data_IF_251989290382
#
_entry.id   IF_251989290382
#
_cell.length_a   1.000
_cell.length_b   1.000
_cell.length_c   1.000
_cell.angle_alpha   90.00
_cell.angle_beta   90.00
_cell.angle_gamma   90.00
#
_symmetry.space_group_name_H-M   'P 1'
#
loop_
_entity.id
_entity.type
_entity.pdbx_description
1 polymer ?
#
# COMPACT_ATOMS: atom_id res chain seq x y z
N UNK A 1 31.95 -35.53 -52.12
CA UNK A 1 30.56 -35.28 -51.57
C UNK A 1 30.72 -34.64 -50.42
N UNK A 2 30.85 -33.93 -50.08
CA UNK A 2 31.00 -33.33 -48.18
C UNK A 2 30.48 -31.87 -48.55
N UNK A 3 29.50 -31.81 -48.10
CA UNK A 3 27.99 -30.35 -47.85
C UNK A 3 28.47 -30.31 -46.43
N UNK A 4 28.53 -28.36 -46.54
CA UNK A 4 28.90 -27.43 -45.47
C UNK A 4 27.78 -27.24 -45.03
N UNK A 5 27.13 -27.38 -44.00
CA UNK A 5 26.33 -26.87 -42.90
C UNK A 5 26.65 -25.03 -42.81
N UNK A 6 25.79 -24.71 -43.21
CA UNK A 6 25.50 -23.25 -42.47
C UNK A 6 24.74 -22.74 -41.60
N UNK A 7 25.44 -22.75 -40.05
CA UNK A 7 24.39 -22.30 -39.35
C UNK A 7 23.99 -21.34 -39.23
N UNK A 8 22.50 -20.37 -39.23
CA UNK A 8 22.06 -19.10 -39.05
C UNK A 8 22.17 -18.83 -37.32
N UNK A 9 22.72 -17.50 -37.21
CA UNK A 9 22.96 -16.70 -36.05
C UNK A 9 21.75 -15.66 -35.95
N UNK A 10 20.46 -15.76 -35.02
CA UNK A 10 20.23 -14.71 -34.55
C UNK A 10 20.26 -13.76 -34.43
N UNK A 11 20.45 -12.79 -35.11
CA UNK A 11 20.26 -11.43 -34.90
C UNK A 11 19.59 -10.62 -33.63
N UNK A 12 20.04 -10.59 -32.23
CA UNK A 12 19.43 -9.93 -31.33
C UNK A 12 19.56 -8.64 -31.49
N UNK A 13 17.96 -7.76 -31.20
CA UNK A 13 17.85 -6.56 -31.89
C UNK A 13 18.34 -5.94 -30.24
N UNK A 14 19.43 -5.24 -30.21
CA UNK A 14 19.74 -4.43 -28.66
C UNK A 14 18.82 -2.92 -29.25
N UNK A 15 17.49 -2.97 -28.04
CA UNK A 15 16.44 -1.81 -28.05
C UNK A 15 17.58 -0.98 -27.44
N UNK A 16 18.67 -0.61 -27.79
CA UNK A 16 19.34 0.96 -27.14
C UNK A 16 18.07 1.68 -26.77
N UNK A 17 18.04 1.94 -25.66
CA UNK A 17 16.96 3.44 -25.07
C UNK A 17 17.94 4.65 -25.30
N UNK A 18 17.72 5.29 -26.15
CA UNK A 18 18.28 6.43 -26.22
C UNK A 18 17.17 7.81 -25.60
N UNK A 19 17.61 7.61 -23.94
CA UNK A 19 16.57 8.92 -23.27
C UNK A 19 17.39 9.99 -23.74
N UNK A 20 16.69 10.66 -25.02
CA UNK A 20 17.12 11.76 -25.42
C UNK A 20 16.75 13.23 -24.27
N UNK A 21 18.10 13.91 -24.10
CA UNK A 21 18.00 14.62 -23.33
C UNK A 21 17.37 15.81 -24.08
N UNK A 22 16.44 16.29 -23.67
CA UNK A 22 15.52 17.54 -24.11
C UNK A 22 14.97 18.02 -22.94
N UNK A 23 14.82 19.51 -22.49
CA UNK A 23 14.25 19.94 -21.26
C UNK A 23 12.61 19.52 -21.86
N UNK A 24 12.39 18.81 -21.38
CA UNK A 24 10.68 18.52 -21.08
C UNK A 24 10.40 19.50 -20.61
N UNK A 25 9.88 21.02 -20.57
CA UNK A 25 8.49 21.38 -19.83
C UNK A 25 8.36 20.88 -18.83
N UNK A 26 8.33 20.89 -17.47
CA UNK A 26 7.29 19.90 -16.80
C UNK A 26 5.76 19.91 -17.02
N UNK A 27 5.77 18.29 -17.54
CA UNK A 27 5.02 17.82 -17.73
C UNK A 27 3.65 17.86 -17.02
N UNK A 28 2.39 17.58 -17.70
CA UNK A 28 1.60 18.22 -16.06
C UNK A 28 1.18 16.25 -14.90
N UNK A 29 1.22 16.54 -14.13
CA UNK A 29 1.56 15.77 -13.79
C UNK A 29 -0.12 15.00 -13.35
N UNK A 30 -0.54 14.07 -13.79
CA UNK A 30 -1.71 12.91 -13.39
C UNK A 30 -1.69 11.76 -12.16
N UNK A 31 -0.39 11.91 -11.11
CA UNK A 31 -0.63 10.97 -10.56
C UNK A 31 -1.98 11.13 -8.96
N UNK A 32 -2.02 10.61 -9.05
CA UNK A 32 -2.87 10.31 -7.41
C UNK A 32 -4.02 10.03 -7.85
N UNK A 33 -5.08 10.26 -6.82
CA UNK A 33 -6.56 9.48 -6.50
C UNK A 33 -7.68 10.81 -7.25
N UNK A 34 -8.81 9.74 -7.66
CA UNK A 34 -9.47 10.67 -8.74
C UNK A 34 -10.65 10.34 -8.22
N UNK A 35 -11.86 11.03 -8.22
CA UNK A 35 -13.50 10.71 -8.27
C UNK A 35 -13.83 10.94 -9.15
N UNK A 36 -14.02 9.79 -10.87
CA UNK A 36 -14.50 10.15 -11.73
C UNK A 36 -15.81 9.53 -12.31
N UNK A 37 -16.74 9.71 -13.42
CA UNK A 37 -17.75 9.42 -13.38
C UNK A 37 -17.68 7.59 -13.74
N UNK A 38 -16.62 7.26 -13.75
CA UNK A 38 -16.54 6.01 -13.38
C UNK A 38 -16.28 5.04 -12.40
N UNK A 39 -15.92 5.59 -11.35
CA UNK A 39 -15.70 5.30 -9.97
C UNK A 39 -14.58 5.66 -9.58
N UNK A 40 -13.56 5.49 -8.43
CA UNK A 40 -12.01 5.65 -8.22
C UNK A 40 -10.97 5.38 -9.36
N UNK A 41 -10.16 6.86 -9.50
CA UNK A 41 -9.19 6.01 -10.48
C UNK A 41 -8.16 6.69 -9.61
N UNK A 42 -6.81 5.35 -9.91
CA UNK A 42 -6.17 6.14 -9.38
C UNK A 42 -4.82 5.98 -10.23
N UNK A 43 -4.13 7.16 -10.46
CA UNK A 43 -2.60 6.98 -11.30
C UNK A 43 -1.28 7.54 -11.04
N UNK A 44 -0.27 6.90 -11.43
CA UNK A 44 0.91 6.59 -10.82
C UNK A 44 1.98 7.36 -12.49
N UNK A 45 2.44 8.71 -12.48
CA UNK A 45 3.00 9.17 -13.48
C UNK A 45 5.00 9.04 -12.91
N UNK A 46 5.42 8.69 -13.79
CA UNK A 46 7.14 8.23 -14.25
C UNK A 46 7.50 8.87 -14.78
N UNK A 47 8.18 10.51 -14.78
CA UNK A 47 8.42 11.31 -16.71
C UNK A 47 6.80 11.39 -17.71
N UNK A 48 6.91 10.50 -18.40
CA UNK A 48 5.70 10.94 -19.66
C UNK A 48 4.97 10.04 -19.63
N UNK A 49 5.30 8.47 -18.83
CA UNK A 49 4.32 7.42 -18.81
C UNK A 49 3.90 7.49 -17.56
N UNK A 50 2.61 7.21 -17.84
CA UNK A 50 1.49 6.87 -16.77
C UNK A 50 0.57 5.28 -16.59
N UNK A 51 0.85 5.15 -15.52
CA UNK A 51 0.38 4.02 -15.15
C UNK A 51 -1.27 3.96 -14.18
N UNK A 52 -2.48 3.06 -13.90
CA UNK A 52 -3.04 3.27 -12.86
C UNK A 52 -4.41 2.12 -13.02
N UNK A 53 -5.27 2.46 -12.24
CA UNK A 53 -6.63 1.29 -12.13
C UNK A 53 -7.39 2.51 -11.75
N UNK A 54 -8.82 2.05 -12.28
CA UNK A 54 -10.08 1.99 -11.38
C UNK A 54 -10.79 1.51 -11.29
N UNK A 55 -11.87 1.22 -10.77
CA UNK A 55 -12.84 0.30 -9.64
C UNK A 55 -14.06 0.52 -10.18
N UNK A 56 -15.09 0.12 -11.44
CA UNK A 56 -16.34 0.41 -11.96
C UNK A 56 -16.58 -1.34 -11.66
N UNK A 57 -17.28 -2.05 -10.89
CA UNK A 57 -17.95 -3.20 -11.18
C UNK A 57 -16.55 -4.49 -11.37
N UNK A 58 -15.11 -3.77 -11.13
CA UNK A 58 -13.94 -4.90 -10.72
C UNK A 58 -12.71 -3.65 -11.05
N UNK A 59 -11.70 -4.48 -10.88
CA UNK A 59 -10.31 -4.10 -11.09
C UNK A 59 -9.86 -3.78 -12.79
N UNK A 60 -10.05 -2.79 -13.21
CA UNK A 60 -9.70 -2.08 -14.55
C UNK A 60 -8.35 -1.45 -14.20
N UNK A 61 -7.63 -1.59 -15.20
CA UNK A 61 -6.65 -1.18 -15.62
C UNK A 61 -6.68 0.25 -16.72
N UNK A 62 -5.44 1.42 -16.57
CA UNK A 62 -5.13 2.13 -16.85
C UNK A 62 -3.31 2.55 -17.51
N UNK A 63 -3.42 2.15 -18.90
CA UNK A 63 -1.47 2.10 -18.97
C UNK A 63 -1.88 3.99 -20.55
N UNK A 64 -0.99 4.57 -20.48
CA UNK A 64 -0.75 5.83 -21.22
C UNK A 64 0.73 6.50 -20.99
N UNK A 65 0.93 7.74 -21.88
CA UNK A 65 1.65 8.70 -22.41
C UNK A 65 0.99 10.10 -22.16
N UNK A 66 1.60 11.08 -21.52
CA UNK A 66 1.93 12.29 -21.55
C UNK A 66 2.11 12.85 -22.93
N UNK A 67 1.58 13.16 -24.06
CA UNK A 67 2.14 13.80 -25.00
C UNK A 67 2.76 15.49 -24.87
N UNK A 68 3.24 16.21 -25.97
CA UNK A 68 3.44 17.03 -25.73
C UNK A 68 2.87 18.69 -25.85
N UNK A 69 1.42 18.58 -25.40
CA UNK A 69 0.95 19.16 -25.10
C UNK A 69 0.22 19.08 -24.31
N UNK A 70 0.27 18.59 -22.76
CA UNK A 70 0.21 18.02 -21.92
C UNK A 70 -0.94 16.87 -21.48
N UNK A 71 -1.27 16.30 -22.87
CA UNK A 71 -2.73 15.37 -22.97
C UNK A 71 -2.36 13.84 -22.31
N UNK A 72 -3.19 13.22 -21.43
CA UNK A 72 -2.85 11.96 -21.01
C UNK A 72 -3.43 11.34 -21.97
N UNK A 73 -2.94 10.28 -23.48
CA UNK A 73 -4.02 9.31 -24.09
C UNK A 73 -3.08 7.99 -23.71
N UNK A 74 -4.25 7.28 -23.44
CA UNK A 74 -4.07 6.24 -22.56
C UNK A 74 -4.87 4.97 -23.47
N UNK A 75 -4.26 3.70 -23.01
CA UNK A 75 -5.42 2.38 -23.42
C UNK A 75 -5.26 1.98 -21.90
N UNK A 76 -7.15 1.37 -22.03
CA UNK A 76 -7.47 0.69 -21.23
C UNK A 76 -8.08 -0.64 -21.04
N UNK A 77 -8.03 -1.63 -19.87
CA UNK A 77 -8.78 -3.05 -20.11
C UNK A 77 -8.99 -3.22 -18.82
N UNK A 78 -10.18 -3.53 -18.84
CA UNK A 78 -11.60 -4.29 -18.17
C UNK A 78 -11.39 -6.12 -18.22
N UNK A 79 -12.20 -6.86 -17.17
CA UNK A 79 -12.57 -7.82 -17.80
C UNK A 79 -13.17 -8.34 -18.87
N UNK A 80 -14.00 -7.48 -19.61
CA UNK A 80 -15.24 -7.90 -20.79
C UNK A 80 -14.39 -6.67 -22.00
N UNK A 81 -14.06 -6.13 -21.57
CA UNK A 81 -13.39 -4.83 -22.59
C UNK A 81 -12.18 -4.09 -22.53
N UNK A 82 -11.42 -3.79 -23.43
CA UNK A 82 -10.50 -2.69 -23.76
C UNK A 82 -10.71 -1.77 -24.58
N UNK A 83 -9.95 -0.36 -24.66
CA UNK A 83 -10.18 0.56 -25.70
C UNK A 83 -9.31 1.86 -25.52
N UNK A 84 -9.34 3.08 -25.89
CA UNK A 84 -8.58 3.62 -25.97
C UNK A 84 -9.05 4.78 -24.96
N UNK A 85 -8.49 6.34 -24.29
CA UNK A 85 -9.20 7.28 -24.28
C UNK A 85 -8.31 8.28 -23.82
N UNK A 86 -8.62 9.31 -23.10
CA UNK A 86 -7.19 10.71 -23.58
C UNK A 86 -7.94 11.38 -21.95
N UNK A 87 -7.14 11.60 -21.42
CA UNK A 87 -7.38 13.38 -20.20
C UNK A 87 -6.48 14.33 -20.18
N UNK A 88 -7.31 15.70 -20.20
CA UNK A 88 -6.78 16.77 -20.01
C UNK A 88 -6.67 17.55 -18.37
N UNK A 89 -5.58 17.96 -17.97
CA UNK A 89 -6.01 18.54 -16.59
C UNK A 89 -6.14 19.88 -16.71
N UNK A 90 -7.61 20.39 -16.11
CA UNK A 90 -8.19 21.55 -15.77
C UNK A 90 -8.33 22.42 -14.18
N UNK A 91 -8.08 23.61 -14.05
CA UNK A 91 -8.40 24.03 -12.98
C UNK A 91 -7.18 23.74 -11.96
N UNK A 92 -5.90 23.69 -12.77
CA UNK A 92 -4.94 23.99 -12.26
C UNK A 92 -4.23 22.52 -12.01
N UNK A 93 -4.75 20.92 -11.96
CA UNK A 93 -4.96 19.62 -11.95
C UNK A 93 -5.79 19.53 -11.00
N UNK A 94 -6.67 19.97 -10.37
CA UNK A 94 -7.83 19.48 -9.68
C UNK A 94 -8.81 19.07 -9.97
N UNK A 95 -8.91 18.74 -11.95
CA UNK A 95 -10.28 18.60 -12.75
C UNK A 95 -9.64 17.92 -13.56
N UNK A 96 -10.01 16.77 -13.89
CA UNK A 96 -9.43 15.71 -15.29
C UNK A 96 -10.99 15.72 -15.91
N UNK A 97 -10.93 15.93 -17.44
CA UNK A 97 -11.57 16.10 -18.40
C UNK A 97 -11.39 15.01 -19.45
N UNK A 98 -12.25 14.63 -20.10
CA UNK A 98 -11.55 13.28 -21.36
C UNK A 98 -12.61 12.32 -22.11
N UNK A 99 -12.68 11.86 -22.64
CA UNK A 99 -13.72 10.64 -23.31
C UNK A 99 -12.26 9.62 -23.50
N UNK A 100 -13.33 8.20 -23.71
CA UNK A 100 -12.82 7.39 -23.77
C UNK A 100 -13.97 6.12 -24.88
N UNK A 101 -13.34 5.09 -25.45
CA UNK A 101 -14.01 4.73 -26.47
C UNK A 101 -13.63 3.25 -26.49
N UNK A 102 -14.35 1.83 -26.11
CA UNK A 102 -13.78 0.58 -26.76
C UNK A 102 -13.52 0.61 -28.05
N UNK A 103 -12.64 -0.70 -28.06
CA UNK A 103 -11.84 -0.83 -29.46
C UNK A 103 -12.93 -1.61 -30.12
N UNK A 104 -12.73 -0.48 -31.56
CA UNK A 104 -13.49 -0.80 -32.65
C UNK A 104 -14.86 0.14 -32.63
N UNK A 105 -14.82 0.71 -31.65
CA UNK A 105 -16.08 1.45 -31.24
C UNK A 105 -15.56 2.46 -31.59
N UNK A 106 -16.74 3.66 -32.80
CA UNK A 106 -16.70 4.85 -33.30
C UNK A 106 -17.01 5.73 -32.66
N UNK A 107 -18.14 5.68 -31.39
CA UNK A 107 -18.76 6.54 -30.22
C UNK A 107 -17.75 6.81 -29.40
N UNK A 108 -17.63 8.36 -28.91
CA UNK A 108 -16.36 8.66 -27.82
C UNK A 108 -17.42 9.04 -26.73
N UNK A 109 -16.95 8.30 -25.38
CA UNK A 109 -17.46 8.95 -24.45
C UNK A 109 -17.34 9.75 -22.91
N UNK A 110 -18.13 10.73 -22.63
CA UNK A 110 -17.39 11.38 -21.63
C UNK A 110 -16.58 10.90 -20.34
N UNK A 111 -15.54 10.94 -19.94
CA UNK A 111 -14.68 11.01 -18.75
C UNK A 111 -14.43 11.69 -17.78
N UNK A 112 -14.89 12.42 -16.51
CA UNK A 112 -14.69 13.55 -15.94
C UNK A 112 -14.49 13.20 -14.73
N UNK A 113 -13.65 14.06 -13.82
CA UNK A 113 -13.19 13.88 -12.17
C UNK A 113 -12.92 14.50 -12.05
N UNK A 114 -12.57 14.85 -10.34
CA UNK A 114 -11.92 15.90 -9.41
C UNK A 114 -10.62 14.95 -8.97
N UNK A 115 -9.96 15.60 -8.55
CA UNK A 115 -8.55 15.13 -7.84
C UNK A 115 -9.43 14.55 -5.97
N UNK A 116 -9.68 13.77 -5.29
CA UNK A 116 -9.73 13.22 -4.33
C UNK A 116 -8.54 13.78 -3.37
N UNK A 117 -9.56 14.45 -2.15
CA UNK A 117 -8.30 15.40 -1.10
C UNK A 117 -8.04 16.67 -1.75
N UNK A 118 -8.61 17.26 -2.97
CA UNK A 118 -8.63 18.71 -3.58
C UNK A 118 -9.26 19.63 -2.18
N UNK A 119 -8.56 20.36 -1.51
CA UNK A 119 -9.34 20.95 -0.74
C UNK A 119 -9.10 20.65 0.59
N UNK A 120 -8.61 19.50 1.14
CA UNK A 120 -8.20 19.22 2.75
C UNK A 120 -7.22 19.23 3.01
N UNK A 121 -6.77 19.60 4.65
CA UNK A 121 -5.70 19.25 4.71
C UNK A 121 -4.53 17.59 4.19
N UNK A 122 -3.80 17.56 4.57
CA UNK A 122 -2.77 15.46 4.13
C UNK A 122 -3.12 15.18 4.79
N UNK A 123 -4.41 13.61 4.41
CA UNK A 123 -5.31 12.84 5.18
C UNK A 123 -3.98 11.92 5.64
N UNK A 124 -4.04 11.38 6.64
CA UNK A 124 -3.11 10.52 7.42
C UNK A 124 -4.07 9.35 7.45
N UNK A 125 -4.15 8.20 6.99
CA UNK A 125 -5.06 6.83 6.86
C UNK A 125 -4.48 6.23 7.96
N UNK A 126 -5.26 5.53 8.95
CA UNK A 126 -4.84 4.89 10.10
C UNK A 126 -6.25 3.53 9.43
N UNK A 127 -5.38 2.53 8.36
CA UNK A 127 -6.49 1.18 8.20
C UNK A 127 -6.21 0.34 9.12
N UNK A 128 -7.15 -0.64 9.61
CA UNK A 128 -6.91 -1.23 10.73
C UNK A 128 -7.80 -2.73 10.13
N UNK A 129 -7.26 -3.91 9.18
CA UNK A 129 -7.31 -4.99 8.61
C UNK A 129 -7.29 -6.18 10.06
N UNK A 130 -9.06 -6.57 10.88
CA UNK A 130 -8.76 -6.89 11.80
C UNK A 130 -9.44 -8.16 11.85
N UNK A 131 -8.61 -9.73 12.62
CA UNK A 131 -9.18 -10.84 12.36
C UNK A 131 -10.30 -11.02 13.59
N UNK A 132 -11.32 -11.98 13.62
CA UNK A 132 -12.21 -12.25 14.67
C UNK A 132 -11.37 -12.88 15.83
N UNK A 133 -11.30 -12.01 16.88
CA UNK A 133 -10.69 -13.08 18.22
C UNK A 133 -11.37 -13.86 18.95
N UNK A 134 -12.43 -13.57 18.60
CA UNK A 134 -13.75 -14.30 19.66
C UNK A 134 -14.31 -15.64 19.18
N UNK A 135 -14.12 -16.94 19.25
CA UNK A 135 -14.61 -18.04 19.09
C UNK A 135 -16.44 -18.23 19.46
N UNK A 136 -16.58 -17.57 20.26
CA UNK A 136 -17.83 -17.90 21.02
C UNK A 136 -18.72 -16.91 21.29
N UNK A 137 -20.10 -16.66 21.17
CA UNK A 137 -20.65 -15.79 21.54
C UNK A 137 -20.48 -15.67 23.37
N UNK A 138 -19.88 -16.19 24.26
CA UNK A 138 -19.82 -16.70 25.68
C UNK A 138 -18.81 -15.42 25.85
N UNK A 139 -18.04 -15.33 24.72
CA UNK A 139 -17.01 -14.07 25.11
C UNK A 139 -17.15 -12.50 24.73
N UNK A 140 -16.54 -11.72 25.18
CA UNK A 140 -16.66 -10.50 25.38
C UNK A 140 -15.93 -10.11 24.15
N UNK A 141 -16.86 -9.22 23.32
CA UNK A 141 -16.48 -8.51 22.21
C UNK A 141 -15.48 -7.42 22.57
N UNK A 142 -14.53 -7.42 21.62
CA UNK A 142 -13.09 -6.74 21.76
C UNK A 142 -12.64 -6.30 20.44
N UNK A 143 -13.02 -4.75 19.85
CA UNK A 143 -12.27 -4.84 18.69
C UNK A 143 -10.91 -3.65 18.90
N UNK A 144 -10.39 -3.79 18.27
CA UNK A 144 -8.60 -2.91 18.89
C UNK A 144 -9.10 -1.66 17.84
N UNK A 145 -9.86 -2.25 16.25
CA UNK A 145 -9.34 -1.22 15.42
C UNK A 145 -10.67 -0.10 15.88
N UNK A 146 -11.85 -0.48 16.19
CA UNK A 146 -12.75 0.21 16.93
C UNK A 146 -11.96 1.34 18.49
N UNK A 147 -11.54 0.90 19.32
CA UNK A 147 -10.61 1.20 19.71
C UNK A 147 -9.55 2.24 19.21
N UNK A 148 -8.88 1.68 18.29
CA UNK A 148 -8.17 3.02 17.64
C UNK A 148 -8.71 4.04 17.32
N UNK A 149 -9.88 3.77 16.39
CA UNK A 149 -10.43 4.90 15.85
C UNK A 149 -11.08 6.03 16.81
N UNK A 150 -11.89 5.29 17.91
CA UNK A 150 -12.19 6.13 19.18
C UNK A 150 -11.05 6.75 19.68
N UNK A 151 -9.52 6.39 19.95
CA UNK A 151 -8.89 7.36 20.36
C UNK A 151 -8.10 8.72 19.11
N UNK A 152 -7.95 8.39 17.82
CA UNK A 152 -7.60 8.69 16.80
C UNK A 152 -8.35 9.39 16.55
N UNK A 153 -9.65 9.63 16.76
CA UNK A 153 -10.64 10.85 15.85
C UNK A 153 -10.85 12.28 16.59
N UNK A 154 -9.65 12.44 18.22
CA UNK A 154 -9.17 14.13 18.15
C UNK A 154 -8.18 14.43 17.54
N UNK A 155 -7.60 13.88 16.65
CA UNK A 155 -6.20 13.79 15.86
C UNK A 155 -6.84 14.54 14.43
N UNK A 156 -6.26 15.71 14.31
CA UNK A 156 -6.50 16.73 12.99
C UNK A 156 -5.74 16.33 11.70
N UNK A 157 -6.63 15.82 10.43
CA UNK A 157 -6.02 15.14 9.56
C UNK A 157 -5.70 13.41 9.63
N UNK A 158 -6.42 13.10 11.08
CA UNK A 158 -6.26 11.55 11.08
C UNK A 158 -7.42 10.91 11.05
N UNK A 159 -7.52 9.82 9.85
CA UNK A 159 -8.83 9.48 9.40
C UNK A 159 -8.47 7.98 9.65
N UNK A 160 -8.97 6.98 10.77
CA UNK A 160 -8.93 5.82 10.79
C UNK A 160 -10.45 4.60 9.66
N UNK A 161 -10.11 3.93 9.38
CA UNK A 161 -11.05 3.10 8.98
C UNK A 161 -10.94 1.34 9.24
N UNK A 162 -12.09 0.62 9.78
CA UNK A 162 -11.51 -0.54 10.66
C UNK A 162 -12.68 -1.32 9.57
N UNK A 163 -11.91 -3.01 9.14
CA UNK A 163 -12.49 -3.91 8.90
C UNK A 163 -11.90 -5.13 9.40
N UNK A 164 -13.31 -6.14 9.71
CA UNK A 164 -12.71 -7.40 9.80
C UNK A 164 -12.34 -7.97 8.59
N UNK A 165 -11.54 -9.18 8.38
CA UNK A 165 -10.78 -9.81 7.38
C UNK A 165 -10.96 -11.44 7.75
N UNK A 166 -11.67 -12.02 6.83
CA UNK A 166 -12.06 -13.27 7.37
C UNK A 166 -11.15 -14.29 6.21
N UNK A 167 -10.57 -13.59 4.84
CA UNK A 167 -9.71 -14.60 4.13
C UNK A 167 -9.08 -13.79 2.76
N UNK A 168 -8.53 -14.65 2.47
CA UNK A 168 -7.33 -13.80 1.48
C UNK A 168 -8.08 -12.54 0.50
N UNK A 169 -9.12 -12.98 -0.05
CA UNK A 169 -10.21 -12.41 -1.08
C UNK A 169 -10.47 -11.05 -0.34
N UNK A 170 -10.91 -10.89 1.33
CA UNK A 170 -10.99 -9.68 2.15
C UNK A 170 -9.95 -8.67 1.89
N UNK A 171 -9.03 -9.34 2.07
CA UNK A 171 -7.40 -8.58 2.05
C UNK A 171 -7.24 -7.84 1.12
N UNK A 172 -7.25 -8.57 -0.18
CA UNK A 172 -6.87 -8.05 -1.52
C UNK A 172 -8.11 -6.90 -1.93
N UNK A 173 -9.76 -7.21 -1.60
CA UNK A 173 -10.57 -6.50 -1.42
C UNK A 173 -9.85 -4.81 -0.92
N UNK A 174 -9.69 -4.96 0.70
CA UNK A 174 -9.86 -3.51 1.36
C UNK A 174 -8.37 -2.87 0.76
N UNK A 175 -7.11 -4.38 0.54
CA UNK A 175 -5.97 -3.86 -0.11
C UNK A 175 -6.10 -2.70 -1.00
N UNK A 176 -6.94 -2.90 -1.98
CA UNK A 176 -7.77 -2.23 -3.14
C UNK A 176 -8.32 -0.88 -3.15
N UNK A 177 -9.23 -0.91 -1.98
CA UNK A 177 -10.25 -0.05 -1.48
C UNK A 177 -9.09 0.85 -0.72
N UNK A 178 -8.02 0.08 0.11
CA UNK A 178 -7.26 1.49 0.57
C UNK A 178 -6.40 2.23 -0.01
N UNK A 179 -5.76 1.67 -1.39
CA UNK A 179 -4.41 2.11 -2.43
C UNK A 179 -5.68 3.68 -3.15
N UNK A 180 -7.13 3.56 -3.30
CA UNK A 180 -7.77 4.95 -3.40
C UNK A 180 -7.79 5.80 -2.53
N UNK A 181 -6.99 5.61 -0.92
CA UNK A 181 -7.24 6.73 0.02
C UNK A 181 -6.21 8.00 -0.58
N UNK A 182 -6.34 8.68 -0.63
CA UNK A 182 -5.86 10.16 -0.85
C UNK A 182 -4.33 10.07 0.25
N UNK A 183 -3.35 10.64 -0.23
CA UNK A 183 -2.36 11.04 0.91
C UNK A 183 -1.33 9.53 1.31
N UNK A 184 -0.85 9.62 2.52
CA UNK A 184 -0.44 8.45 3.18
C UNK A 184 -1.44 7.32 3.81
N UNK A 185 -0.87 6.05 3.13
CA UNK A 185 -1.70 5.27 4.25
C UNK A 185 -1.16 4.29 5.76
N UNK A 186 -1.01 4.24 6.74
CA UNK A 186 -0.43 3.61 7.54
C UNK A 186 -1.39 2.27 8.17
N UNK A 187 -1.16 0.92 7.49
CA UNK A 187 -1.71 -0.15 7.42
C UNK A 187 -1.64 -1.11 9.03
N UNK A 188 -2.46 -1.48 9.43
CA UNK A 188 -2.53 -2.43 11.12
C UNK A 188 -3.11 -3.47 10.51
N UNK A 189 -2.69 -5.01 10.72
CA UNK A 189 -2.87 -6.06 10.65
C UNK A 189 -3.02 -6.69 12.27
N UNK A 190 -4.13 -6.62 12.54
CA UNK A 190 -4.47 -7.10 13.84
C UNK A 190 -4.96 -8.46 13.99
N UNK A 191 -4.62 -9.71 14.70
CA UNK A 191 -4.53 -11.28 14.41
C UNK A 191 -3.68 -12.07 14.97
N UNK A 192 -3.96 -12.95 15.36
CA UNK A 192 -3.03 -14.43 15.27
C UNK A 192 -2.29 -14.18 14.41
N UNK A 193 -0.89 -14.54 14.79
CA UNK A 193 0.54 -15.04 13.70
C UNK A 193 1.40 -15.93 14.16
N UNK A 194 2.02 -16.46 13.14
CA UNK A 194 3.01 -17.19 13.38
C UNK A 194 4.38 -16.78 12.59
N UNK A 195 5.41 -17.20 12.45
CA UNK A 195 6.82 -17.47 11.82
C UNK A 195 6.39 -17.23 10.39
N UNK A 196 5.07 -18.21 9.86
CA UNK A 196 4.54 -18.50 8.92
C UNK A 196 3.89 -17.70 7.98
N UNK A 197 2.85 -16.68 8.96
CA UNK A 197 2.23 -15.99 8.15
C UNK A 197 1.41 -15.36 9.04
N UNK A 198 0.38 -14.58 8.31
CA UNK A 198 -1.08 -13.98 9.76
C UNK A 198 -1.98 -14.68 9.70
N UNK A 199 -2.54 -14.88 10.58
CA UNK A 199 -3.67 -16.55 10.59
C UNK A 199 -4.92 -15.91 10.46
N UNK A 200 -5.67 -16.58 9.58
CA UNK A 200 -7.47 -15.27 9.49
C UNK A 200 -8.15 -16.99 9.48
N UNK A 201 -9.56 -16.72 9.73
CA UNK A 201 -10.98 -17.32 9.69
C UNK A 201 -10.37 -18.93 8.39
N UNK A 202 -10.01 -18.10 7.50
CA UNK A 202 -9.93 -19.31 6.39
C UNK A 202 -8.53 -19.96 6.50
N UNK A 203 -7.62 -19.95 7.27
CA UNK A 203 -6.06 -20.38 7.86
C UNK A 203 -4.87 -19.07 7.82
N UNK A 204 -3.24 -19.92 7.47
CA UNK A 204 -2.55 -19.26 7.26
C UNK A 204 -2.48 -18.03 5.92
N UNK A 205 -2.44 -16.58 5.66
CA UNK A 205 -2.18 -15.93 4.65
C UNK A 205 -0.70 -16.03 4.33
N UNK A 206 -0.32 -16.87 3.32
CA UNK A 206 0.73 -16.94 2.62
C UNK A 206 1.85 -15.64 2.25
N UNK A 207 2.63 -15.24 2.29
CA UNK A 207 3.31 -14.06 1.65
C UNK A 207 2.95 -13.92 0.21
N UNK A 208 3.29 -14.90 -0.26
CA UNK A 208 2.90 -14.48 -1.58
C UNK A 208 0.71 -13.75 -2.15
N UNK A 209 0.22 -14.33 -1.15
CA UNK A 209 -1.33 -13.78 -1.14
C UNK A 209 -1.22 -12.42 -0.53
N UNK A 210 -0.09 -12.20 0.67
CA UNK A 210 -0.27 -11.01 1.46
C UNK A 210 0.40 -9.72 -0.02
N UNK A 211 1.49 -9.79 -0.22
CA UNK A 211 2.40 -9.32 -1.46
C UNK A 211 1.42 -8.42 -2.72
N UNK A 212 0.57 -9.64 -2.91
CA UNK A 212 -0.32 -9.35 -3.94
C UNK A 212 -1.40 -8.25 -3.16
N UNK A 213 -1.90 -8.22 -2.19
CA UNK A 213 -3.12 -7.48 -2.09
C UNK A 213 -2.38 -6.27 -1.35
N UNK A 214 -1.13 -6.13 -1.02
CA UNK A 214 -0.46 -4.91 -1.44
C UNK A 214 -0.47 -3.87 -2.12
N UNK A 215 0.15 -4.70 -3.70
CA UNK A 215 0.26 -4.59 -4.98
C UNK A 215 -0.14 -2.79 -5.42
N UNK A 216 -1.35 -2.81 -5.18
CA UNK A 216 -2.11 -1.75 -5.46
C UNK A 216 -1.97 -0.43 -4.21
N UNK A 217 -0.92 -0.61 -3.54
CA UNK A 217 -0.76 0.15 -2.57
C UNK A 217 0.37 1.20 -2.46
N UNK A 218 0.40 2.04 -3.14
CA UNK A 218 1.74 2.84 -3.81
C UNK A 218 2.06 3.76 -2.49
N UNK A 219 1.17 4.32 -1.87
CA UNK A 219 1.15 5.58 -1.13
C UNK A 219 1.37 5.16 0.55
N UNK A 220 2.10 3.41 0.51
CA UNK A 220 1.77 2.55 1.64
C UNK A 220 3.16 3.51 2.97
N UNK A 221 2.65 4.20 3.55
CA UNK A 221 4.04 4.62 4.58
C UNK A 221 4.47 3.53 5.66
N UNK A 222 3.85 2.87 5.72
CA UNK A 222 3.74 1.67 7.00
C UNK A 222 3.09 0.24 6.72
N UNK A 223 3.44 -0.75 7.30
CA UNK A 223 3.21 -1.73 7.41
C UNK A 223 3.88 -2.27 8.59
N UNK A 224 2.04 -2.68 9.54
CA UNK A 224 2.35 -3.17 11.27
C UNK A 224 1.71 -4.46 11.12
N UNK A 225 2.38 -4.89 11.92
CA UNK A 225 1.65 -6.44 12.46
C UNK A 225 1.41 -6.33 14.02
N UNK A 226 0.41 -5.85 14.46
CA UNK A 226 -0.22 -6.36 15.56
C UNK A 226 -0.74 -7.57 15.77
N UNK A 227 0.44 -8.37 15.72
CA UNK A 227 0.33 -10.26 15.24
C UNK A 227 1.94 -10.47 15.95
N UNK A 228 1.38 -12.38 16.81
CA UNK A 228 2.54 -12.52 16.94
C UNK A 228 3.90 -13.14 15.83
N UNK A 229 5.51 -13.33 16.73
CA UNK A 229 5.57 -13.56 15.39
C UNK A 229 6.14 -13.53 14.19
N UNK A 230 5.72 -12.62 13.40
CA UNK A 230 5.27 -12.11 11.85
C UNK A 230 6.57 -11.70 12.17
N UNK A 231 7.60 -11.15 12.57
CA UNK A 231 8.89 -10.06 12.45
C UNK A 231 9.98 -11.29 12.76
N UNK A 232 9.53 -12.38 12.98
CA UNK A 232 10.18 -14.04 12.99
C UNK A 232 10.49 -14.58 12.08
N UNK A 233 9.18 -14.48 11.03
CA UNK A 233 9.17 -15.24 9.73
C UNK A 233 9.89 -14.72 8.09
N UNK A 234 9.14 -14.93 7.11
CA UNK A 234 10.01 -14.27 5.76
C UNK A 234 8.78 -13.40 5.44
N UNK A 235 8.05 -13.35 5.66
CA UNK A 235 6.63 -11.83 5.20
C UNK A 235 7.09 -11.02 5.68
N UNK A 236 8.15 -10.05 6.31
CA UNK A 236 8.54 -8.78 6.49
C UNK A 236 9.71 -8.43 5.51
N UNK A 237 10.37 -9.67 4.92
CA UNK A 237 11.38 -9.50 4.22
C UNK A 237 10.49 -9.64 2.50
N UNK A 238 9.78 -10.46 2.45
CA UNK A 238 8.85 -10.76 1.46
C UNK A 238 8.54 -9.31 0.71
N UNK A 239 7.54 -8.63 2.06
CA UNK A 239 6.78 -7.43 1.37
C UNK A 239 7.95 -6.46 1.15
N UNK A 240 8.84 -6.13 2.05
CA UNK A 240 10.18 -5.33 1.21
C UNK A 240 11.11 -5.23 0.30
N UNK A 241 11.06 -6.93 -0.56
CA UNK A 241 11.70 -7.14 -1.59
C UNK A 241 10.20 -7.51 -2.85
N UNK A 242 9.74 -7.28 -2.73
CA UNK A 242 8.41 -7.21 -3.80
C UNK A 242 8.21 -6.22 -4.65
N UNK A 243 8.87 -4.68 -4.31
CA UNK A 243 9.15 -3.95 -4.82
C UNK A 243 9.99 -3.14 -4.56
N UNK A 244 10.45 -2.02 -5.57
CA UNK A 244 11.75 -1.40 -5.56
C UNK A 244 11.69 -0.13 -5.34
N UNK A 245 9.92 0.93 -5.66
CA UNK A 245 10.08 2.02 -5.34
C UNK A 245 8.83 2.20 -3.99
N UNK A 246 8.88 1.84 -2.70
CA UNK A 246 8.14 1.42 -1.89
C UNK A 246 8.41 3.37 -1.56
N UNK A 247 7.19 3.95 -1.12
CA UNK A 247 7.81 5.50 -0.32
C UNK A 247 8.97 5.49 0.62
N UNK A 248 9.57 6.40 0.62
CA UNK A 248 10.56 7.19 1.53
C UNK A 248 10.05 6.78 2.93
N UNK A 249 10.76 6.37 3.58
CA UNK A 249 10.35 5.84 4.94
C UNK A 249 9.82 5.07 5.22
N UNK A 250 9.24 3.70 4.29
CA UNK A 250 8.38 3.42 4.28
C UNK A 250 8.92 1.55 5.56
N UNK A 251 7.82 1.41 6.35
CA UNK A 251 8.57 0.19 7.77
C UNK A 251 7.62 -0.84 7.31
N UNK A 252 8.44 -1.84 7.57
CA UNK A 252 7.53 -3.43 8.09
C UNK A 252 7.64 -3.14 9.77
N UNK A 253 7.12 -3.32 10.44
CA UNK A 253 7.10 -3.60 11.73
C UNK A 253 6.08 -4.27 12.58
N UNK A 254 6.21 -4.84 13.78
CA UNK A 254 5.27 -5.97 14.61
C UNK A 254 6.65 -6.71 15.51
N UNK A 255 5.98 -7.88 16.08
CA UNK A 255 6.36 -8.84 17.09
C UNK A 255 7.20 -10.32 16.34
N UNK A 256 8.40 -10.44 16.89
CA UNK A 256 9.74 -11.31 17.01
C UNK A 256 9.27 -12.57 17.73
N UNK A 257 8.15 -12.36 18.74
CA UNK A 257 7.77 -13.62 19.77
C UNK A 257 6.40 -13.44 19.92
N UNK A 258 5.29 -14.63 20.61
CA UNK A 258 4.33 -14.20 21.44
C UNK A 258 4.90 -12.70 22.39
N UNK A 259 3.57 -12.58 22.28
CA UNK A 259 3.50 -11.12 23.40
C UNK A 259 2.34 -11.00 23.84
N UNK A 260 2.73 -10.22 25.33
CA UNK A 260 1.11 -10.63 25.97
C UNK A 260 0.12 -9.32 25.36
N UNK A 261 -1.34 -9.45 25.78
CA UNK A 261 -2.03 -8.49 25.11
C UNK A 261 -2.21 -6.60 25.54
N UNK A 262 -1.47 -6.88 26.92
CA UNK A 262 -1.06 -5.38 27.74
C UNK A 262 0.20 -4.92 26.89
N UNK A 263 1.15 -6.01 26.75
CA UNK A 263 2.32 -5.30 26.53
C UNK A 263 2.14 -4.60 25.29
N UNK A 264 1.14 -5.35 24.50
CA UNK A 264 1.13 -5.19 23.09
C UNK A 264 0.17 -3.74 22.98
N UNK A 265 -0.96 -4.04 23.43
CA UNK A 265 -1.58 -2.40 23.51
C UNK A 265 -0.94 -1.24 24.03
N UNK A 266 0.08 -1.02 24.53
CA UNK A 266 0.51 0.09 25.49
C UNK A 266 1.94 -0.01 23.98
N UNK A 267 2.59 -0.60 23.79
CA UNK A 267 3.24 -0.08 22.54
C UNK A 267 2.70 0.07 21.29
N UNK A 268 1.48 -0.55 20.87
CA UNK A 268 0.84 -0.37 19.55
C UNK A 268 0.49 1.59 19.44
N UNK A 269 -0.83 1.75 21.07
CA UNK A 269 -0.82 3.01 21.25
C UNK A 269 0.04 4.09 20.94
N UNK A 270 1.35 3.94 21.92
CA UNK A 270 2.19 4.52 21.88
C UNK A 270 2.88 4.85 20.39
N UNK A 271 3.38 4.01 19.95
CA UNK A 271 3.80 4.28 18.54
C UNK A 271 3.08 4.46 17.51
N UNK A 272 1.56 4.40 17.20
CA UNK A 272 1.13 5.21 16.56
C UNK A 272 0.23 6.45 17.16
N UNK A 273 0.40 6.63 18.48
CA UNK A 273 0.84 7.93 18.62
C UNK A 273 1.56 9.23 18.68
N UNK A 274 2.68 8.29 18.49
CA UNK A 274 3.80 9.08 17.84
C UNK A 274 4.20 9.12 16.41
N UNK A 275 3.71 8.50 15.77
CA UNK A 275 3.55 8.67 14.03
C UNK A 275 2.48 9.49 13.78
N UNK A 276 1.25 9.43 13.95
CA UNK A 276 0.05 10.18 13.77
C UNK A 276 -0.46 11.71 14.83
N UNK A 277 0.06 11.77 15.99
CA UNK A 277 -0.04 12.99 16.29
C UNK A 277 0.89 13.45 16.85
N UNK A 278 2.19 12.80 16.54
CA UNK A 278 3.68 13.58 17.27
C UNK A 278 4.31 13.96 15.42
N UNK A 279 4.14 13.35 14.47
CA UNK A 279 4.58 13.27 13.03
C UNK A 279 5.97 12.81 12.84
N UNK A 280 6.23 11.53 14.18
CA UNK A 280 7.45 11.16 13.63
C UNK A 280 7.76 10.08 12.14
N UNK A 281 8.58 10.28 11.66
CA UNK A 281 8.44 9.15 10.71
C UNK A 281 8.56 7.30 11.43
N UNK A 282 7.58 6.40 10.92
CA UNK A 282 7.60 5.50 11.74
C UNK A 282 9.02 4.31 12.18
N UNK A 283 10.05 4.53 11.38
CA UNK A 283 11.50 3.99 11.79
C UNK A 283 11.74 4.83 12.75
N UNK A 284 11.42 6.24 13.50
CA UNK A 284 12.13 7.19 14.34
C UNK A 284 10.88 6.84 15.61
N UNK A 285 9.48 6.79 15.16
CA UNK A 285 8.51 6.54 15.93
C UNK A 285 8.78 4.67 16.84
N UNK A 286 9.26 3.82 16.08
CA UNK A 286 10.14 2.69 16.36
C UNK A 286 10.68 2.51 17.21
N UNK A 287 12.17 3.43 16.45
CA UNK A 287 13.52 3.67 17.97
C UNK A 287 13.07 4.27 19.08
N UNK A 288 11.81 5.12 19.76
CA UNK A 288 11.58 5.78 20.31
C UNK A 288 11.02 4.55 21.34
N UNK A 289 9.65 3.88 20.73
CA UNK A 289 9.13 3.07 21.11
C UNK A 289 10.30 1.60 22.34
N UNK A 290 11.73 1.42 21.49
CA UNK A 290 12.05 0.87 22.14
C UNK A 290 13.37 1.39 23.46
N UNK A 291 13.50 3.32 23.21
CA UNK A 291 14.00 3.58 24.37
C UNK A 291 12.94 4.04 25.20
N UNK A 292 11.76 4.19 25.02
CA UNK A 292 11.12 4.40 26.49
C UNK A 292 10.24 3.31 26.71
N UNK A 293 10.15 2.36 26.00
CA UNK A 293 9.32 1.09 26.82
C UNK A 293 10.46 -0.24 27.21
N UNK A 294 10.71 -0.64 28.34
CA UNK A 294 11.69 -0.88 28.54
C UNK A 294 11.53 -2.33 27.89
N UNK A 295 10.40 -3.25 27.95
CA UNK A 295 9.98 -4.60 27.28
C UNK A 295 8.97 -4.72 26.34
N UNK A 296 9.61 -3.76 25.57
CA UNK A 296 9.39 -3.18 23.54
C UNK A 296 10.48 -3.88 23.20
N UNK A 297 11.41 -4.62 23.33
CA UNK A 297 12.70 -4.89 22.94
C UNK A 297 12.52 -6.76 23.09
N UNK A 298 13.93 -7.14 23.37
CA UNK A 298 13.80 -8.58 24.33
C UNK A 298 14.00 -8.62 25.51
N UNK A 299 14.05 -7.48 26.18
CA UNK A 299 14.72 -7.44 27.82
C UNK A 299 12.89 -7.60 28.43
N UNK A 300 13.20 -8.29 29.57
CA UNK A 300 12.19 -8.63 30.63
C UNK A 300 11.86 -8.05 31.56
N UNK A 301 11.45 -7.37 31.95
CA UNK A 301 11.31 -6.14 32.95
C UNK A 301 11.11 -6.65 34.51
N UNK A 302 11.03 -8.26 34.61
CA UNK A 302 10.31 -9.12 35.71
C UNK A 302 8.38 -8.96 35.93
N UNK A 303 8.22 -7.95 35.10
CA UNK A 303 6.56 -7.70 35.52
C UNK A 303 5.98 -8.03 34.08
N UNK A 304 6.73 -7.95 32.97
CA UNK A 304 6.72 -8.14 31.68
C UNK A 304 7.55 -9.05 30.72
N UNK A 305 7.01 -9.45 30.19
CA UNK A 305 8.14 -10.09 29.17
C UNK A 305 8.35 -8.96 27.86
N UNK A 306 9.89 -9.68 27.53
CA UNK A 306 10.29 -8.58 26.42
C UNK A 306 9.28 -9.11 24.99
N UNK A 307 8.66 -7.96 24.80
CA UNK A 307 7.82 -8.49 23.53
C UNK A 307 8.28 -8.20 22.51
N UNK A 308 9.56 -8.11 21.94
CA UNK A 308 10.32 -8.50 20.80
C UNK A 308 9.94 -7.74 19.83
N UNK A 309 9.25 -6.36 19.82
CA UNK A 309 8.95 -5.24 18.87
C UNK A 309 10.24 -4.99 17.87
N UNK A 310 10.02 -4.78 16.92
CA UNK A 310 10.90 -4.68 16.15
C UNK A 310 11.03 -3.80 14.40
N UNK A 311 11.15 -3.47 13.41
CA UNK A 311 11.08 -2.64 12.38
C UNK A 311 12.31 -3.32 11.44
N UNK A 312 11.68 -3.43 9.96
CA UNK A 312 12.47 -3.49 8.97
C UNK A 312 12.32 -2.31 7.90
N UNK A 313 13.42 -1.88 7.15
CA UNK A 313 13.33 -1.30 6.06
C UNK A 313 13.72 -1.66 4.27
N UNK A 314 13.17 -0.94 3.78
CA UNK A 314 13.66 -1.40 2.13
C UNK A 314 15.30 -1.03 2.38
N UNK A 315 16.06 -2.52 1.46
CA UNK A 315 17.59 -2.14 1.86
C UNK A 315 18.07 -3.23 2.95
N UNK A 316 17.28 -3.35 3.91
CA UNK A 316 17.81 -4.35 5.13
C UNK A 316 18.42 -4.09 5.69
N UNK A 317 18.55 -2.45 6.44
CA UNK A 317 19.15 -1.71 7.59
C UNK A 317 17.83 -1.91 8.36
N UNK A 318 18.09 -3.14 9.30
CA UNK A 318 16.69 -3.46 9.65
C UNK A 318 17.52 -2.68 11.56
N UNK A 319 16.74 -1.74 11.89
CA UNK A 319 17.52 -1.64 13.56
C UNK A 319 16.91 -2.14 14.58
N UNK A 320 18.12 -3.84 14.70
CA UNK A 320 17.69 -4.48 15.77
C UNK A 320 18.83 -3.59 17.02
N UNK A 321 18.29 -2.99 17.79
CA UNK A 321 19.08 -2.81 18.97
C UNK A 321 19.88 -3.99 19.30
N UNK A 322 20.78 -4.03 18.80
CA UNK A 322 22.04 -5.39 19.66
C UNK A 322 22.53 -4.87 20.84
N UNK A 323 21.84 -5.14 22.15
CA UNK A 323 21.98 -4.99 23.30
C UNK A 323 23.35 -5.96 23.35
#
# INVERSE_FOLDING_TARGET
MTGSGLYLLPLLLLVSSLRALFPFGDLPDFSGTWETTYGTLVLYQEGGEVTGYYTLGGYSTVEGTVDRDGRLVFTYREPSASGEGWFDLLDGGTRLDGEWRPEGGGTWYEWEGVRAGSGMEPSMWLVVLEAEWQSSLLEQEYSFGEMLATWFARVPGVEVRHRFVHDPDDLAAFGLESSGLPGELYLVIASHGTSSGVELASGTVSADEFIRALEPCRNLAMVHFSCCEIMSGGLPRAILSSRGDWPEGFVVSGYTRSVDWAASGMIEIYYLDLILENGLPPAEAAAAVLEDIDFSGTTSTGTMEGAGFTWQEPGGAGGSVTE
#
